data_IF_174950757652
#
_entry.id   IF_174950757652
#
_cell.length_a   1.000
_cell.length_b   1.000
_cell.length_c   1.000
_cell.angle_alpha   90.00
_cell.angle_beta   90.00
_cell.angle_gamma   90.00
#
_symmetry.space_group_name_H-M   'P 1'
#
loop_
_entity.id
_entity.type
_entity.pdbx_description
1 polymer ?
#
# COMPACT_ATOMS: atom_id res chain seq x y z
N UNK A 1 40.09 38.80 -72.49
CA UNK A 1 38.76 39.12 -72.21
C UNK A 1 38.73 37.58 -71.54
N UNK A 2 38.31 37.16 -70.11
CA UNK A 2 38.36 36.12 -69.17
C UNK A 2 37.03 35.86 -68.27
N UNK A 3 36.63 35.45 -69.19
CA UNK A 3 34.99 35.40 -68.60
C UNK A 3 35.19 34.08 -67.09
N UNK A 4 34.91 34.69 -65.75
CA UNK A 4 34.42 33.88 -64.73
C UNK A 4 33.44 33.40 -64.41
N UNK A 5 33.47 31.96 -64.55
CA UNK A 5 31.82 31.20 -63.92
C UNK A 5 32.36 30.81 -62.34
N UNK A 6 31.10 31.37 -61.71
CA UNK A 6 31.11 30.84 -60.30
C UNK A 6 29.99 30.17 -60.39
N UNK A 7 30.16 28.54 -59.82
CA UNK A 7 29.38 27.55 -59.22
C UNK A 7 29.19 27.73 -57.81
N UNK A 8 27.88 27.52 -57.96
CA UNK A 8 27.22 27.72 -56.57
C UNK A 8 26.91 26.54 -56.07
N UNK A 9 27.62 26.11 -54.95
CA UNK A 9 27.43 24.77 -53.73
C UNK A 9 26.73 25.07 -53.18
N UNK A 10 25.45 24.33 -53.61
CA UNK A 10 24.15 24.55 -52.29
C UNK A 10 24.56 23.38 -51.39
N UNK A 11 25.06 23.88 -49.90
CA UNK A 11 25.37 22.93 -48.48
C UNK A 11 23.88 22.63 -48.05
N UNK A 12 23.32 21.97 -48.51
CA UNK A 12 21.53 21.44 -47.77
C UNK A 12 22.10 20.90 -46.23
N UNK A 13 21.78 21.90 -45.45
CA UNK A 13 22.08 21.32 -44.10
C UNK A 13 20.58 20.18 -43.95
N UNK A 14 21.05 19.27 -43.63
CA UNK A 14 19.97 18.53 -43.26
C UNK A 14 20.07 18.59 -41.71
N UNK A 15 19.10 19.35 -40.80
CA UNK A 15 18.48 19.34 -39.53
C UNK A 15 17.48 18.36 -39.32
N UNK A 16 18.70 16.80 -38.73
CA UNK A 16 18.07 15.44 -38.14
C UNK A 16 17.36 16.05 -37.10
N UNK A 17 16.14 16.60 -36.52
CA UNK A 17 15.15 16.39 -35.83
C UNK A 17 15.42 15.06 -34.75
N UNK A 18 16.00 15.57 -34.31
CA UNK A 18 16.71 14.56 -33.24
C UNK A 18 15.30 14.24 -32.47
N UNK A 19 14.00 13.74 -32.50
CA UNK A 19 13.40 13.62 -31.16
C UNK A 19 13.73 13.56 -29.87
N UNK A 20 13.73 14.71 -28.79
CA UNK A 20 14.06 13.79 -27.41
C UNK A 20 13.27 12.91 -26.98
N UNK A 21 13.22 11.86 -27.20
CA UNK A 21 12.77 10.76 -26.35
C UNK A 21 13.33 10.75 -25.03
N UNK A 22 13.03 11.67 -24.11
CA UNK A 22 13.46 10.98 -23.00
C UNK A 22 13.72 9.41 -22.34
N UNK A 23 15.00 9.32 -22.15
CA UNK A 23 15.18 7.79 -22.21
C UNK A 23 14.55 7.18 -20.70
N UNK A 24 13.60 6.18 -20.79
CA UNK A 24 12.71 6.12 -19.84
C UNK A 24 13.96 5.64 -18.91
N UNK A 25 13.61 5.63 -17.46
CA UNK A 25 14.64 5.19 -16.89
C UNK A 25 15.38 4.34 -16.33
N UNK A 26 15.98 3.65 -16.10
CA UNK A 26 16.39 2.32 -16.03
C UNK A 26 15.96 1.50 -15.20
N UNK A 27 15.26 0.21 -15.50
CA UNK A 27 13.92 -0.76 -15.36
C UNK A 27 14.71 -1.56 -14.17
N UNK A 28 15.07 -1.73 -13.37
CA UNK A 28 15.58 -2.93 -12.02
C UNK A 28 14.57 -3.95 -12.20
N UNK A 29 15.01 -5.12 -12.63
CA UNK A 29 14.26 -6.27 -12.51
C UNK A 29 14.73 -7.48 -11.51
N UNK A 30 13.70 -7.72 -10.67
CA UNK A 30 13.51 -8.40 -9.82
C UNK A 30 13.42 -9.94 -10.50
N UNK A 31 14.73 -10.32 -10.94
CA UNK A 31 14.06 -11.94 -11.72
C UNK A 31 14.44 -12.79 -10.51
N UNK A 32 15.62 -12.83 -9.73
CA UNK A 32 16.05 -13.93 -9.22
C UNK A 32 16.13 -13.24 -7.69
N UNK A 33 15.41 -14.22 -6.41
CA UNK A 33 15.09 -13.84 -5.12
C UNK A 33 16.44 -15.15 -4.29
N UNK A 34 17.44 -14.18 -3.57
CA UNK A 34 18.38 -14.26 -2.57
C UNK A 34 18.33 -15.57 -2.13
N UNK A 35 16.83 -15.73 -1.65
CA UNK A 35 16.22 -16.82 -0.93
C UNK A 35 14.77 -17.07 -0.91
N UNK A 36 14.18 -17.92 -0.52
CA UNK A 36 12.78 -18.39 -0.31
C UNK A 36 12.34 -19.21 0.36
N UNK A 37 11.34 -18.47 1.51
CA UNK A 37 11.32 -19.56 2.20
C UNK A 37 10.31 -21.24 1.85
N UNK A 38 10.52 -22.20 2.30
CA UNK A 38 10.25 -23.06 2.15
C UNK A 38 8.34 -23.37 1.95
N UNK A 39 7.79 -22.94 3.31
CA UNK A 39 6.85 -22.93 3.94
C UNK A 39 5.71 -21.99 2.76
N UNK A 40 4.79 -23.09 2.64
CA UNK A 40 3.68 -21.69 1.43
C UNK A 40 2.70 -21.29 2.41
N UNK A 41 1.80 -20.42 2.32
CA UNK A 41 0.95 -19.70 3.11
C UNK A 41 -0.10 -19.58 2.15
N UNK A 42 -1.44 -19.02 3.00
CA UNK A 42 -3.07 -18.59 2.07
C UNK A 42 -2.80 -17.29 1.77
N UNK A 43 -2.52 -16.48 3.08
CA UNK A 43 -3.16 -14.84 3.11
C UNK A 43 -2.12 -14.35 4.05
N UNK A 44 -0.69 -14.13 3.55
CA UNK A 44 0.14 -12.97 4.86
C UNK A 44 -0.10 -11.88 3.70
N UNK A 45 -0.40 -10.95 5.01
CA UNK A 45 -0.54 -9.16 5.22
C UNK A 45 0.81 -8.54 4.84
N UNK A 46 1.78 -8.73 5.50
CA UNK A 46 2.95 -8.33 5.73
C UNK A 46 4.06 -8.87 6.06
N UNK A 47 5.56 -8.28 6.04
CA UNK A 47 6.76 -8.65 6.84
C UNK A 47 7.52 -7.52 7.75
N UNK A 48 7.39 -8.00 8.31
CA UNK A 48 9.11 -7.30 8.86
C UNK A 48 10.42 -7.92 9.26
N UNK A 49 11.22 -7.15 8.90
CA UNK A 49 12.84 -7.76 9.28
C UNK A 49 12.94 -7.55 10.57
N UNK A 50 13.34 -8.66 11.13
CA UNK A 50 14.27 -8.94 12.55
C UNK A 50 15.66 -8.01 12.63
N UNK A 51 16.16 -7.60 13.79
CA UNK A 51 17.70 -7.26 13.87
C UNK A 51 18.49 -8.10 13.34
N UNK A 52 18.16 -9.71 13.77
CA UNK A 52 18.56 -10.76 13.35
C UNK A 52 19.14 -11.14 11.66
N UNK A 53 18.17 -10.51 10.83
CA UNK A 53 17.04 -11.08 9.70
C UNK A 53 16.96 -11.78 9.60
N UNK A 54 15.65 -12.74 10.57
CA UNK A 54 14.06 -13.23 10.54
C UNK A 54 13.58 -12.36 10.57
N UNK A 55 12.49 -12.85 9.93
CA UNK A 55 10.72 -11.80 9.66
C UNK A 55 10.32 -12.74 10.91
N UNK A 56 9.08 -10.93 10.63
CA UNK A 56 8.04 -11.72 11.61
C UNK A 56 6.61 -11.23 10.44
N UNK A 57 6.19 -12.27 10.54
CA UNK A 57 4.58 -11.60 9.50
C UNK A 57 3.23 -12.19 10.21
N UNK A 58 2.53 -12.01 9.69
CA UNK A 58 0.78 -12.64 9.92
C UNK A 58 0.72 -12.60 8.75
N UNK A 59 -0.28 -14.19 9.02
CA UNK A 59 -0.96 -15.47 8.04
C UNK A 59 -3.05 -15.08 8.67
N UNK A 60 -3.40 -14.38 8.04
CA UNK A 60 -4.85 -14.23 8.24
C UNK A 60 -5.48 -15.35 7.95
N UNK A 61 -5.13 -16.59 7.00
CA UNK A 61 -6.41 -17.81 7.15
C UNK A 61 -6.17 -18.77 8.03
N UNK A 62 -4.82 -18.94 8.48
CA UNK A 62 -4.37 -19.79 9.72
C UNK A 62 -4.22 -19.01 10.93
N UNK A 63 -4.52 -17.69 10.94
CA UNK A 63 -5.19 -16.64 12.03
C UNK A 63 -3.41 -17.31 12.93
N UNK A 64 -2.50 -17.59 12.22
CA UNK A 64 -1.19 -16.91 12.61
C UNK A 64 0.11 -15.78 12.89
N UNK A 65 0.61 -15.80 13.80
CA UNK A 65 1.65 -14.92 14.10
C UNK A 65 3.10 -15.74 14.36
N UNK A 66 4.06 -15.38 13.20
CA UNK A 66 5.03 -16.39 12.53
C UNK A 66 6.06 -15.11 12.78
N UNK A 67 7.43 -16.01 13.42
CA UNK A 67 9.13 -15.98 12.81
C UNK A 67 9.53 -16.98 12.10
N UNK A 68 10.13 -16.23 11.05
CA UNK A 68 10.48 -17.01 9.77
C UNK A 68 12.10 -16.98 9.57
N UNK A 69 12.57 -17.95 9.51
CA UNK A 69 14.14 -18.02 8.99
C UNK A 69 14.89 -18.18 7.55
N UNK A 70 14.96 -17.30 6.80
CA UNK A 70 15.45 -17.73 5.20
C UNK A 70 16.77 -18.29 5.38
N UNK A 71 17.31 -18.94 6.59
CA UNK A 71 19.12 -19.41 6.87
C UNK A 71 18.66 -20.77 6.73
N UNK A 72 17.97 -20.84 7.84
CA UNK A 72 17.53 -22.57 8.19
C UNK A 72 15.85 -22.61 7.27
N UNK A 73 14.74 -21.85 7.07
CA UNK A 73 13.94 -22.25 6.73
C UNK A 73 12.68 -22.98 7.30
N UNK A 74 12.72 -22.24 8.51
CA UNK A 74 12.12 -22.51 9.79
C UNK A 74 11.01 -21.75 10.00
N UNK A 75 9.97 -21.61 10.83
CA UNK A 75 8.83 -21.06 10.99
C UNK A 75 8.87 -21.06 11.84
N UNK A 76 8.73 -20.42 13.48
CA UNK A 76 8.23 -20.81 14.83
C UNK A 76 6.95 -19.67 15.38
N UNK A 77 5.80 -20.44 15.49
CA UNK A 77 4.48 -19.95 15.97
C UNK A 77 5.07 -19.39 17.14
N UNK A 78 4.46 -17.20 17.20
CA UNK A 78 4.92 -16.67 18.25
C UNK A 78 3.21 -16.08 18.96
N UNK A 79 3.01 -16.33 20.27
CA UNK A 79 1.87 -16.41 21.08
C UNK A 79 0.75 -17.62 21.08
N UNK A 80 -0.54 -17.41 21.00
CA UNK A 80 -1.50 -18.87 20.87
C UNK A 80 -2.35 -18.09 20.27
N UNK A 81 -3.56 -18.65 19.29
CA UNK A 81 -4.77 -18.51 18.64
C UNK A 81 -5.78 -18.67 19.79
N UNK A 82 -6.50 -17.24 19.80
CA UNK A 82 -7.74 -17.83 20.90
C UNK A 82 -9.26 -17.05 20.20
N UNK A 83 -10.02 -17.93 20.06
CA UNK A 83 -11.05 -17.68 19.76
C UNK A 83 -11.85 -16.53 20.38
N UNK A 84 -11.51 -15.86 21.28
CA UNK A 84 -12.49 -15.10 22.28
C UNK A 84 -11.37 -14.55 22.98
N UNK A 85 -11.09 -12.80 22.86
CA UNK A 85 -10.29 -12.09 23.28
C UNK A 85 -11.03 -10.86 23.10
N UNK A 86 -11.59 -9.77 24.18
CA UNK A 86 -12.35 -8.63 24.07
C UNK A 86 -11.20 -7.58 24.02
N UNK A 87 -11.39 -6.86 23.68
CA UNK A 87 -10.74 -5.29 23.40
C UNK A 87 -10.22 -5.00 25.16
N UNK A 88 -10.32 -5.26 26.03
CA UNK A 88 -10.83 -4.93 27.96
C UNK A 88 -9.40 -6.17 28.14
N UNK A 89 -9.68 -7.43 27.44
CA UNK A 89 -8.91 -8.58 28.28
C UNK A 89 -7.67 -8.60 27.78
N UNK A 90 -6.27 -8.07 28.80
CA UNK A 90 -5.03 -8.32 28.74
C UNK A 90 -4.81 -9.25 27.70
N UNK A 91 -5.28 -11.10 28.06
CA UNK A 91 -4.65 -12.35 27.66
C UNK A 91 -3.58 -12.16 26.97
N UNK A 92 -2.28 -12.16 27.95
CA UNK A 92 -0.98 -11.95 27.59
C UNK A 92 -0.68 -13.50 26.70
N UNK A 93 -0.07 -12.97 25.52
CA UNK A 93 0.82 -13.79 24.42
C UNK A 93 -0.47 -14.16 23.64
N UNK A 94 -1.54 -14.04 23.95
CA UNK A 94 -2.71 -14.63 22.87
C UNK A 94 -3.34 -13.34 21.43
N UNK A 95 -4.04 -13.97 20.51
CA UNK A 95 -4.06 -13.39 19.36
C UNK A 95 -5.50 -14.05 18.58
N UNK A 96 -6.33 -13.18 18.03
CA UNK A 96 -7.66 -13.53 17.49
C UNK A 96 -7.58 -13.48 16.01
N UNK A 97 -6.82 -12.66 15.65
CA UNK A 97 -6.99 -12.56 14.21
C UNK A 97 -5.54 -11.36 13.32
N UNK A 98 -4.45 -12.05 13.52
CA UNK A 98 -3.36 -11.56 13.20
C UNK A 98 -3.33 -11.07 12.15
N UNK A 99 -3.49 -9.25 12.10
CA UNK A 99 -3.75 -8.16 10.70
C UNK A 99 -2.60 -8.15 10.19
N UNK A 100 -1.72 -7.55 10.82
CA UNK A 100 -0.67 -6.81 10.17
C UNK A 100 0.73 -6.45 11.83
N UNK A 101 2.04 -6.76 10.97
CA UNK A 101 2.62 -6.87 11.60
C UNK A 101 3.99 -5.22 11.22
N UNK A 102 4.23 -4.94 12.74
CA UNK A 102 5.16 -3.63 12.81
C UNK A 102 6.55 -3.46 12.89
N UNK A 103 6.79 -2.70 12.74
CA UNK A 103 8.04 -2.56 13.22
C UNK A 103 8.88 -1.09 14.08
N UNK A 104 8.76 -0.97 15.55
CA UNK A 104 8.49 -0.26 16.07
C UNK A 104 10.00 0.12 16.26
N UNK A 105 10.24 1.17 17.55
CA UNK A 105 11.71 1.60 17.84
C UNK A 105 12.28 0.17 18.80
N UNK A 106 13.47 0.16 18.51
CA UNK A 106 14.50 -1.03 19.34
C UNK A 106 14.36 -2.29 19.05
N UNK A 107 14.36 -3.58 19.73
CA UNK A 107 13.76 -4.83 19.17
C UNK A 107 12.29 -5.38 19.71
N UNK A 108 11.11 -4.21 19.35
CA UNK A 108 9.92 -4.19 19.52
C UNK A 108 9.30 -4.37 18.04
N UNK A 109 8.54 -5.22 17.88
CA UNK A 109 7.51 -5.89 16.92
C UNK A 109 6.35 -6.03 17.89
N UNK A 110 5.39 -4.44 16.46
CA UNK A 110 3.75 -4.47 17.16
C UNK A 110 3.19 -5.68 16.41
N UNK A 111 2.25 -6.69 16.99
CA UNK A 111 1.02 -7.28 16.10
C UNK A 111 -0.28 -6.39 16.07
N UNK A 112 -1.17 -6.47 15.15
CA UNK A 112 -2.05 -5.71 14.91
C UNK A 112 -3.00 -6.69 14.76
N UNK A 113 -3.99 -6.96 15.68
CA UNK A 113 -5.16 -8.21 15.86
C UNK A 113 -6.28 -6.93 15.86
N UNK A 114 -6.67 -7.79 14.34
CA UNK A 114 -7.92 -7.12 13.56
C UNK A 114 -9.21 -7.89 14.45
N UNK A 115 -9.52 -8.70 14.94
CA UNK A 115 -10.45 -9.16 15.66
C UNK A 115 -10.40 -8.67 17.46
N UNK A 116 -9.87 -8.49 17.69
CA UNK A 116 -9.24 -8.54 19.07
C UNK A 116 -9.25 -6.62 19.39
N UNK A 117 -9.40 -5.72 18.07
CA UNK A 117 -9.12 -4.65 18.29
C UNK A 117 -8.17 -3.99 18.97
N UNK A 118 -6.71 -4.33 18.92
CA UNK A 118 -5.41 -4.47 19.48
C UNK A 118 -4.80 -4.10 19.12
N UNK A 119 -3.22 -3.42 19.50
CA UNK A 119 -1.97 -3.87 19.20
C UNK A 119 -1.46 -4.56 20.23
N UNK A 120 -0.66 -5.46 20.00
CA UNK A 120 -0.03 -6.64 20.79
C UNK A 120 1.76 -6.32 20.86
N UNK A 121 2.59 -5.48 21.61
CA UNK A 121 3.99 -5.84 21.39
C UNK A 121 4.78 -6.99 22.23
N UNK A 122 5.66 -6.96 21.31
CA UNK A 122 6.49 -8.31 21.16
C UNK A 122 8.10 -8.06 21.09
N UNK A 123 8.64 -9.06 21.64
CA UNK A 123 10.18 -8.56 21.55
C UNK A 123 11.05 -9.48 20.19
N UNK A 124 11.60 -9.35 19.83
CA UNK A 124 12.30 -10.26 18.75
C UNK A 124 12.85 -11.94 19.26
N UNK A 125 13.10 -12.24 20.92
CA UNK A 125 12.66 -13.40 21.06
C UNK A 125 11.34 -14.21 20.91
N UNK A 126 10.55 -13.31 20.54
CA UNK A 126 8.94 -13.84 20.36
C UNK A 126 8.08 -13.56 22.21
N UNK A 127 8.98 -12.87 23.20
CA UNK A 127 8.40 -13.00 24.16
C UNK A 127 7.22 -11.71 24.04
N UNK A 128 5.82 -12.03 24.75
CA UNK A 128 5.14 -10.63 25.15
C UNK A 128 5.26 -10.16 26.27
N UNK A 129 5.26 -8.30 25.67
CA UNK A 129 5.70 -7.51 26.31
C UNK A 129 4.30 -6.65 27.06
N UNK A 130 3.55 -6.27 26.24
CA UNK A 130 2.54 -5.62 26.77
C UNK A 130 0.58 -5.01 25.44
N UNK A 131 -0.14 -4.76 26.02
CA UNK A 131 -1.09 -4.22 24.97
C UNK A 131 -0.29 -2.40 24.71
N UNK A 132 -0.76 -2.30 23.17
CA UNK A 132 -0.45 -0.96 22.94
C UNK A 132 -2.20 -0.16 22.67
N UNK A 133 -2.61 -0.08 24.10
CA UNK A 133 -3.90 0.77 24.18
C UNK A 133 -4.95 -0.49 23.54
N UNK A 134 -6.16 -0.09 23.36
CA UNK A 134 -7.29 -0.39 22.51
C UNK A 134 -7.02 0.76 21.47
N UNK A 135 -6.64 -0.11 20.12
CA UNK A 135 -6.46 0.11 19.12
C UNK A 135 -8.09 0.95 18.86
N UNK A 136 -8.54 2.09 18.84
CA UNK A 136 -10.25 2.16 18.02
C UNK A 136 -9.21 1.92 16.42
N UNK A 137 -9.91 0.80 15.83
CA UNK A 137 -9.39 0.07 14.43
C UNK A 137 -10.65 0.06 14.20
N UNK A 138 -10.84 1.77 13.27
CA UNK A 138 -11.97 2.40 13.29
C UNK A 138 -12.26 1.19 11.21
N UNK A 139 -12.82 0.19 11.50
CA UNK A 139 -12.81 -0.33 9.97
C UNK A 139 -11.40 -1.25 9.34
N UNK A 140 -12.22 -2.36 8.94
CA UNK A 140 -11.19 -3.71 8.36
C UNK A 140 -10.14 -3.03 6.80
N UNK A 141 -10.27 -1.79 6.89
CA UNK A 141 -8.92 -1.85 5.98
C UNK A 141 -7.97 -0.78 5.92
N UNK A 142 -7.91 -0.17 7.21
CA UNK A 142 -7.24 1.18 7.51
C UNK A 142 -5.72 0.63 8.24
N UNK A 143 -4.74 0.82 7.02
CA UNK A 143 -2.93 0.72 7.22
C UNK A 143 -2.80 1.77 8.37
N UNK A 144 -2.99 1.33 9.74
CA UNK A 144 -2.13 2.06 10.78
C UNK A 144 -0.85 2.05 10.72
N UNK A 145 -0.40 3.38 10.40
CA UNK A 145 1.13 3.95 11.00
C UNK A 145 1.50 4.08 11.69
N UNK A 146 2.26 3.95 12.38
CA UNK A 146 3.19 4.65 13.63
C UNK A 146 4.41 4.94 13.26
N UNK A 147 5.00 5.71 14.30
CA UNK A 147 6.51 6.53 13.92
C UNK A 147 7.48 6.01 15.31
N UNK A 148 8.32 5.54 15.25
CA UNK A 148 9.43 5.04 16.45
C UNK A 148 9.00 5.87 17.92
N UNK A 149 8.44 7.56 18.52
CA UNK A 149 7.56 8.12 19.25
C UNK A 149 6.38 7.21 19.22
N UNK A 150 5.84 5.93 19.13
CA UNK A 150 4.63 5.50 19.04
C UNK A 150 3.08 6.54 19.00
N UNK A 151 3.23 7.33 18.20
CA UNK A 151 2.51 7.89 17.06
C UNK A 151 1.87 7.28 16.71
N UNK A 152 0.56 7.15 16.42
CA UNK A 152 -0.38 6.61 15.18
C UNK A 152 -1.09 7.76 14.53
N UNK A 153 -0.99 7.25 13.61
CA UNK A 153 -1.78 7.91 12.37
C UNK A 153 -2.45 7.34 11.24
N UNK A 154 -3.79 7.68 11.24
CA UNK A 154 -4.74 6.87 10.32
C UNK A 154 -5.63 7.88 9.68
N UNK A 155 -6.54 7.42 8.65
CA UNK A 155 -7.38 8.11 8.28
C UNK A 155 -8.43 8.86 8.85
N UNK A 156 -9.91 10.02 9.16
CA UNK A 156 -10.26 9.96 9.92
C UNK A 156 -11.74 9.62 9.10
N UNK A 157 -12.22 8.34 8.77
CA UNK A 157 -13.62 7.82 8.43
C UNK A 157 -14.49 8.19 9.23
N UNK A 158 -14.36 8.91 10.58
CA UNK A 158 -15.72 8.43 11.36
C UNK A 158 -16.21 9.59 11.08
N UNK A 159 -15.07 10.91 10.91
CA UNK A 159 -15.70 12.35 9.97
C UNK A 159 -16.76 12.83 9.53
N UNK A 160 -16.50 11.49 8.25
CA UNK A 160 -17.14 11.28 7.21
C UNK A 160 -18.40 10.10 7.79
N UNK A 161 -18.37 9.47 8.25
CA UNK A 161 -19.48 8.64 8.29
C UNK A 161 -20.37 8.96 9.53
N UNK A 162 -20.02 9.99 10.15
CA UNK A 162 -20.60 10.33 11.61
C UNK A 162 -21.49 11.25 11.16
N UNK A 163 -21.29 11.88 10.15
CA UNK A 163 -22.07 13.01 9.20
C UNK A 163 -23.63 12.29 8.32
N UNK A 164 -23.85 11.17 8.51
CA UNK A 164 -24.57 10.64 7.59
C UNK A 164 -25.87 10.45 8.60
N UNK A 165 -26.89 11.34 8.87
CA UNK A 165 -28.06 11.64 9.14
C UNK A 165 -29.09 10.14 8.02
N UNK A 166 -29.94 10.28 9.05
CA UNK A 166 -30.63 9.28 7.65
C UNK A 166 -31.33 10.08 6.78
N UNK A 167 -30.98 10.05 5.40
CA UNK A 167 -31.50 10.54 3.96
C UNK A 167 -30.84 11.85 3.75
N UNK A 168 -29.94 11.77 4.49
CA UNK A 168 -28.46 13.31 3.90
C UNK A 168 -27.25 12.94 3.17
N UNK A 169 -27.15 12.63 2.01
CA UNK A 169 -25.82 12.38 1.33
C UNK A 169 -25.04 13.06 1.58
N UNK A 170 -23.94 12.96 2.66
CA UNK A 170 -22.21 13.44 2.44
C UNK A 170 -21.70 13.56 1.51
N UNK A 171 -21.29 14.31 0.42
CA UNK A 171 -20.45 13.61 -0.40
C UNK A 171 -18.86 14.78 0.13
N UNK A 172 -18.05 14.01 0.15
CA UNK A 172 -16.74 14.47 1.00
C UNK A 172 -15.48 14.79 -0.41
N UNK A 173 -15.28 15.14 -0.59
CA UNK A 173 -13.89 15.58 -1.56
C UNK A 173 -12.69 15.46 -0.60
N UNK A 174 -12.47 14.96 -0.09
CA UNK A 174 -11.48 14.31 1.04
C UNK A 174 -11.45 14.41 2.60
N UNK A 175 -10.25 13.35 3.06
CA UNK A 175 -10.08 12.87 4.08
C UNK A 175 -8.95 13.40 5.20
N UNK A 176 -9.28 13.56 6.41
CA UNK A 176 -8.77 14.23 7.29
C UNK A 176 -7.22 12.91 7.54
N UNK A 177 -6.15 13.60 7.89
CA UNK A 177 -5.40 12.38 8.22
C UNK A 177 -4.70 12.98 9.70
N UNK A 178 -5.14 11.92 10.99
CA UNK A 178 -5.37 12.29 12.20
C UNK A 178 -3.74 11.64 12.66
N UNK A 179 -3.09 12.16 13.40
CA UNK A 179 -2.08 12.14 14.36
C UNK A 179 -2.71 11.91 16.29
N UNK A 180 -2.21 10.96 16.48
CA UNK A 180 -2.51 10.37 18.05
C UNK A 180 -1.42 10.23 19.02
N UNK A 181 -0.92 11.04 20.04
CA UNK A 181 0.13 10.37 20.49
C UNK A 181 -0.51 9.34 21.22
N UNK A 182 1.06 8.67 21.70
CA UNK A 182 0.37 7.74 22.61
C UNK A 182 0.15 7.86 24.23
N UNK A 183 -1.36 7.19 24.87
CA UNK A 183 -1.93 7.03 25.86
C UNK A 183 -2.65 8.23 25.78
N UNK A 184 -2.80 9.36 24.65
CA UNK A 184 -3.73 10.05 24.10
C UNK A 184 -4.94 9.85 23.76
N UNK A 185 -5.97 10.66 23.77
CA UNK A 185 -7.42 10.16 23.05
C UNK A 185 -7.65 11.82 21.94
N UNK A 186 -6.85 12.38 22.35
CA UNK A 186 -6.84 13.66 21.14
C UNK A 186 -6.02 13.71 20.16
N UNK A 187 -6.73 13.88 18.43
CA UNK A 187 -5.92 13.84 17.45
C UNK A 187 -5.81 14.66 16.83
N UNK A 188 -4.72 15.34 16.70
CA UNK A 188 -4.24 16.22 15.61
C UNK A 188 -4.68 16.00 14.21
N UNK A 189 -5.45 17.07 13.37
CA UNK A 189 -4.89 16.95 11.95
C UNK A 189 -3.94 17.60 11.62
N UNK A 190 -3.16 16.57 10.87
CA UNK A 190 -1.83 16.59 10.13
C UNK A 190 -1.77 17.16 8.63
N UNK A 191 -2.98 16.33 7.76
CA UNK A 191 -3.08 16.26 6.45
C UNK A 191 -4.28 16.23 6.10
N UNK A 192 -4.25 16.24 4.47
CA UNK A 192 -5.60 16.04 4.31
C UNK A 192 -5.72 15.25 2.98
N UNK A 193 -6.26 14.10 2.66
CA UNK A 193 -6.01 13.10 1.55
C UNK A 193 -7.39 13.51 0.53
N UNK A 194 -6.85 13.87 -0.73
CA UNK A 194 -8.21 13.85 -1.81
C UNK A 194 -8.93 12.52 -2.01
N UNK A 195 -10.24 12.46 -1.78
CA UNK A 195 -10.62 11.38 -2.09
C UNK A 195 -11.02 11.11 -3.46
N UNK A 196 -11.27 9.62 -4.52
CA UNK A 196 -11.96 9.58 -5.46
C UNK A 196 -13.12 10.09 -5.52
N UNK A 197 -13.57 10.84 -6.93
CA UNK A 197 -14.87 11.14 -7.15
C UNK A 197 -15.78 9.88 -7.08
N UNK A 198 -17.19 11.02 -6.93
CA UNK A 198 -18.39 10.03 -6.12
C UNK A 198 -19.41 9.87 -7.01
N UNK A 199 -20.06 8.92 -7.53
CA UNK A 199 -21.13 8.62 -8.73
C UNK A 199 -22.12 7.49 -7.54
N UNK A 200 -23.00 7.53 -8.51
CA UNK A 200 -24.51 6.58 -7.99
C UNK A 200 -24.04 4.91 -8.10
N UNK A 201 -24.03 3.90 -7.23
CA UNK A 201 -24.37 2.72 -7.13
C UNK A 201 -25.82 2.56 -6.68
N UNK A 202 -25.70 1.11 -7.46
CA UNK A 202 -26.74 0.71 -6.80
C UNK A 202 -26.93 -0.79 -6.37
N UNK A 203 -27.41 -1.13 -5.38
CA UNK A 203 -27.41 -2.22 -4.57
C UNK A 203 -28.48 -2.62 -4.19
N UNK A 204 -29.41 -3.59 -4.90
CA UNK A 204 -30.88 -3.92 -4.76
C UNK A 204 -31.75 -2.76 -5.20
N UNK A 205 -32.89 -2.67 -3.83
CA UNK A 205 -33.75 -1.29 -4.27
C UNK A 205 -33.05 -0.15 -3.98
N UNK A 206 -31.91 -0.22 -3.05
CA UNK A 206 -31.05 1.26 -3.10
C UNK A 206 -30.21 1.62 -3.68
N UNK A 207 -30.20 2.68 -3.78
CA UNK A 207 -29.49 4.28 -4.50
C UNK A 207 -28.70 5.08 -3.29
N UNK A 208 -26.98 4.40 -3.71
CA UNK A 208 -26.24 5.22 -2.78
C UNK A 208 -25.37 5.94 -3.37
N UNK A 209 -24.78 7.01 -3.20
CA UNK A 209 -23.07 7.70 -3.59
C UNK A 209 -22.15 6.43 -3.35
N UNK A 210 -21.41 6.48 -3.89
CA UNK A 210 -20.13 5.62 -3.37
C UNK A 210 -18.84 6.06 -4.23
N UNK A 211 -17.92 5.82 -3.98
CA UNK A 211 -16.74 6.84 -4.42
C UNK A 211 -16.72 5.58 -6.04
N UNK A 212 -16.11 6.26 -6.97
CA UNK A 212 -15.66 5.86 -7.98
C UNK A 212 -14.31 4.64 -8.37
N UNK A 213 -14.73 3.20 -8.60
CA UNK A 213 -14.33 2.28 -8.73
C UNK A 213 -12.98 2.95 -9.62
N UNK A 214 -11.86 2.54 -9.56
CA UNK A 214 -10.80 2.48 -10.36
C UNK A 214 -9.77 4.36 -10.54
N UNK A 215 -10.61 4.97 -9.95
CA UNK A 215 -10.58 6.06 -10.01
C UNK A 215 -9.31 6.62 -8.64
N UNK A 216 -7.97 7.50 -8.63
CA UNK A 216 -7.02 7.59 -8.31
C UNK A 216 -7.70 8.30 -6.99
N UNK A 217 -6.79 8.09 -5.65
CA UNK A 217 -6.80 8.68 -4.52
C UNK A 217 -5.85 9.26 -4.06
N UNK A 218 -6.01 10.10 -3.17
CA UNK A 218 -4.31 10.25 -2.48
C UNK A 218 -4.08 9.08 -1.87
N UNK A 219 -2.90 8.61 -1.52
CA UNK A 219 -2.42 7.67 -0.04
C UNK A 219 -1.17 8.60 0.80
N UNK A 220 -1.22 7.79 2.00
CA UNK A 220 -0.26 8.19 2.56
C UNK A 220 0.39 7.02 3.31
N UNK A 221 1.58 7.47 4.21
CA UNK A 221 2.52 6.85 4.93
C UNK A 221 3.27 7.66 6.31
N UNK A 222 4.00 6.80 6.57
CA UNK A 222 4.61 7.49 7.91
C UNK A 222 5.81 6.62 8.40
N UNK A 223 7.07 7.62 8.50
CA UNK A 223 8.48 7.49 8.60
C UNK A 223 8.56 7.09 9.73
N UNK A 224 9.29 6.24 10.59
CA UNK A 224 10.11 6.05 11.98
C UNK A 224 10.54 7.42 12.13
N UNK A 225 10.88 8.35 11.52
CA UNK A 225 11.28 9.52 12.36
C UNK A 225 9.76 10.65 12.68
N UNK A 226 8.58 9.91 12.36
CA UNK A 226 7.06 11.18 12.11
C UNK A 226 6.95 11.76 10.96
N UNK A 227 8.32 11.33 9.93
CA UNK A 227 7.84 12.17 8.53
C UNK A 227 6.58 11.68 7.68
N UNK A 228 5.81 12.49 7.17
CA UNK A 228 4.92 11.74 6.96
C UNK A 228 4.79 11.99 5.12
N UNK A 229 4.66 11.15 4.47
CA UNK A 229 4.50 11.22 2.49
C UNK A 229 3.05 11.13 2.31
N UNK A 230 2.30 12.01 1.44
CA UNK A 230 1.37 12.20 0.48
C UNK A 230 1.93 11.80 -1.08
N UNK A 231 1.44 10.68 -1.45
CA UNK A 231 1.07 10.41 -2.68
C UNK A 231 -0.15 11.21 -3.13
N UNK A 232 -0.17 12.22 -3.90
CA UNK A 232 -1.34 13.31 -4.48
C UNK A 232 -1.32 12.31 -6.11
N UNK A 233 -3.24 11.78 -6.25
CA UNK A 233 -3.18 11.08 -7.54
C UNK A 233 -3.68 12.50 -8.47
N UNK A 234 -3.48 13.24 -8.22
CA UNK A 234 -3.89 14.68 -9.40
C UNK A 234 -2.75 14.57 -10.18
N UNK A 235 -1.65 14.84 -10.06
CA UNK A 235 -0.91 14.71 -10.50
C UNK A 235 0.83 14.13 -10.34
N UNK A 236 0.00 12.86 -9.57
CA UNK A 236 1.37 12.03 -9.82
C UNK A 236 2.62 12.25 -8.83
N UNK A 237 2.49 13.25 -7.63
CA UNK A 237 3.61 13.40 -6.96
C UNK A 237 3.49 13.26 -5.46
N UNK A 238 4.74 12.80 -4.88
CA UNK A 238 4.67 12.47 -3.58
C UNK A 238 5.13 14.24 -2.79
N UNK A 239 4.14 14.39 -1.70
CA UNK A 239 4.33 15.63 -0.67
C UNK A 239 4.84 14.48 0.16
N UNK A 240 6.12 16.04 1.03
CA UNK A 240 6.49 15.14 2.33
C UNK A 240 6.19 16.36 3.37
N UNK A 241 5.75 15.95 4.59
CA UNK A 241 5.57 16.58 5.69
C UNK A 241 6.70 16.44 6.82
N UNK A 242 7.35 17.32 7.54
CA UNK A 242 8.93 17.01 8.40
C UNK A 242 7.68 16.85 9.58
N UNK A 243 8.46 16.18 10.33
CA UNK A 243 8.29 16.14 12.18
C UNK A 243 7.80 17.81 12.44
N UNK A 244 8.60 18.34 12.01
CA UNK A 244 8.02 19.92 12.29
C UNK A 244 7.41 20.66 11.71
N UNK A 245 6.65 19.99 10.95
CA UNK A 245 5.02 20.40 10.04
C UNK A 245 5.49 21.47 8.88
N UNK A 246 6.33 21.25 8.51
CA UNK A 246 7.61 21.69 7.17
C UNK A 246 6.82 21.09 6.14
N UNK A 247 6.29 21.32 4.80
CA UNK A 247 5.37 20.90 4.08
C UNK A 247 7.04 20.82 2.65
N UNK A 248 7.14 19.94 2.04
CA UNK A 248 7.97 19.48 0.69
C UNK A 248 7.24 19.38 -0.40
N UNK A 249 6.59 20.07 -1.52
CA UNK A 249 5.81 19.98 -2.26
C UNK A 249 6.93 18.93 -3.44
N UNK A 250 6.15 17.47 -3.91
CA UNK A 250 6.85 16.62 -4.83
C UNK A 250 6.44 17.45 -6.50
N UNK A 251 7.18 16.98 -6.99
CA UNK A 251 7.10 17.38 -8.34
C UNK A 251 6.46 16.47 -8.92
N UNK A 252 5.34 17.27 -10.15
CA UNK A 252 4.68 16.48 -10.70
C UNK A 252 4.56 15.47 -11.90
N UNK A 253 4.63 14.09 -12.38
CA UNK A 253 4.92 13.35 -13.18
C UNK A 253 4.11 12.94 -14.02
N UNK A 254 4.59 12.83 -15.01
CA UNK A 254 3.44 12.57 -16.03
C UNK A 254 3.85 10.90 -15.99
N UNK A 255 2.22 9.67 -15.64
CA UNK A 255 1.95 8.81 -15.86
C UNK A 255 1.32 7.98 -17.10
N UNK A 256 0.96 6.66 -17.39
CA UNK A 256 0.28 6.38 -18.39
C UNK A 256 -1.02 6.11 -18.06
N UNK A 257 -1.89 6.97 -18.98
CA UNK A 257 -3.15 6.55 -18.84
C UNK A 257 -3.68 5.54 -19.44
N UNK A 258 -4.44 4.29 -17.88
CA UNK A 258 -4.92 2.83 -18.58
C UNK A 258 -6.13 2.84 -18.76
N UNK A 259 -6.91 2.66 -19.59
CA UNK A 259 -8.47 2.33 -19.49
C UNK A 259 -8.80 1.09 -18.58
N UNK A 260 -10.08 1.54 -18.33
CA UNK A 260 -10.91 0.46 -18.01
C UNK A 260 -12.05 -0.30 -18.72
N UNK A 261 -11.26 -1.39 -19.27
CA UNK A 261 -12.30 -1.89 -20.18
C UNK A 261 -13.63 -2.45 -19.56
N UNK A 262 -14.59 -3.25 -20.38
CA UNK A 262 -15.95 -3.32 -19.91
C UNK A 262 -15.84 -5.04 -18.75
N UNK A 263 -14.70 -5.94 -19.35
CA UNK A 263 -14.51 -6.98 -18.91
C UNK A 263 -13.91 -6.67 -17.34
N UNK A 264 -12.72 -6.07 -17.10
CA UNK A 264 -12.33 -5.61 -15.75
C UNK A 264 -13.33 -5.15 -15.03
N UNK A 265 -14.21 -4.25 -15.25
CA UNK A 265 -15.74 -3.93 -14.45
C UNK A 265 -16.71 -4.75 -14.58
N UNK A 266 -17.16 -6.05 -15.02
CA UNK A 266 -17.69 -7.02 -15.42
C UNK A 266 -17.37 -7.99 -13.99
N UNK A 267 -16.35 -8.33 -13.84
CA UNK A 267 -15.36 -9.17 -13.29
C UNK A 267 -15.31 -8.67 -11.95
N UNK A 268 -15.04 -7.41 -11.65
CA UNK A 268 -15.08 -6.88 -10.19
C UNK A 268 -16.16 -6.91 -9.57
N UNK A 269 -17.59 -6.58 -10.79
CA UNK A 269 -18.98 -6.86 -10.15
C UNK A 269 -19.18 -8.24 -9.96
N UNK A 270 -18.64 -9.31 -10.28
CA UNK A 270 -18.65 -10.76 -10.30
C UNK A 270 -18.02 -11.05 -8.69
N UNK A 271 -16.90 -10.71 -8.50
CA UNK A 271 -16.19 -10.53 -7.27
C UNK A 271 -17.35 -10.16 -6.16
N UNK A 272 -17.44 -8.97 -5.92
CA UNK A 272 -18.33 -8.85 -5.34
C UNK A 272 -19.89 -9.05 -4.82
N UNK A 273 -20.48 -9.62 -6.18
CA UNK A 273 -21.87 -10.42 -5.76
C UNK A 273 -21.26 -12.07 -5.11
N UNK A 274 -20.13 -12.43 -5.64
CA UNK A 274 -19.67 -13.74 -4.31
C UNK A 274 -19.07 -13.39 -3.25
N UNK A 275 -18.80 -12.24 -3.15
CA UNK A 275 -18.23 -11.83 -1.61
C UNK A 275 -19.68 -11.36 -1.20
N UNK A 276 -20.61 -10.75 -1.56
CA UNK A 276 -22.27 -10.33 -0.52
C UNK A 276 -22.94 -11.66 -0.68
N UNK A 277 -22.67 -12.44 -1.86
CA UNK A 277 -23.35 -13.97 -1.10
C UNK A 277 -22.99 -14.75 -0.26
N UNK A 278 -21.64 -14.57 -0.29
CA UNK A 278 -21.03 -15.27 1.50
C UNK A 278 -21.36 -14.56 2.41
N UNK A 279 -21.68 -13.32 2.47
CA UNK A 279 -21.98 -12.63 3.76
C UNK A 279 -23.63 -13.17 3.72
N UNK A 280 -24.35 -13.46 3.09
CA UNK A 280 -26.15 -13.92 3.09
C UNK A 280 -26.98 -13.23 2.22
N UNK A 281 -26.32 -12.09 1.57
CA UNK A 281 -26.92 -11.15 0.16
C UNK A 281 -27.86 -12.18 -0.54
N UNK A 282 -29.06 -12.01 -0.94
CA UNK A 282 -29.99 -12.55 -1.60
C UNK A 282 -29.04 -12.64 -3.28
N UNK A 283 -29.19 -14.00 -3.41
CA UNK A 283 -28.94 -14.45 -5.09
C UNK A 283 -29.84 -13.39 -5.95
N UNK A 284 -28.92 -12.71 -7.02
CA UNK A 284 -29.31 -11.99 -7.91
C UNK A 284 -29.52 -10.67 -7.77
N UNK A 285 -29.03 -9.99 -6.43
CA UNK A 285 -28.72 -9.06 -6.34
C UNK A 285 -28.43 -8.01 -6.93
N UNK A 286 -29.43 -6.57 -7.43
CA UNK A 286 -29.15 -5.56 -8.45
C UNK A 286 -27.33 -4.81 -7.94
N UNK A 287 -26.53 -5.11 -8.37
CA UNK A 287 -25.36 -4.34 -8.12
C UNK A 287 -24.93 -3.49 -9.37
N UNK A 288 -24.90 -2.24 -9.20
CA UNK A 288 -23.80 -0.96 -9.71
C UNK A 288 -22.91 -0.33 -8.94
N UNK A 289 -21.81 -0.10 -9.89
CA UNK A 289 -20.86 1.16 -9.51
C UNK A 289 -20.55 2.13 -10.35
N UNK A 290 -20.20 3.50 -9.99
CA UNK A 290 -19.55 3.98 -11.15
C UNK A 290 -18.17 3.49 -11.09
N UNK A 291 -17.71 3.55 -12.82
CA UNK A 291 -16.09 3.44 -12.70
C UNK A 291 -15.73 4.62 -13.44
N UNK A 292 -14.09 4.81 -13.30
CA UNK A 292 -13.49 5.72 -13.92
C UNK A 292 -13.04 4.79 -15.14
N UNK A 293 -13.30 5.72 -16.43
CA UNK A 293 -12.61 5.53 -17.71
C UNK A 293 -11.15 5.19 -17.66
N UNK A 294 -10.26 6.11 -16.42
CA UNK A 294 -8.85 5.55 -17.10
C UNK A 294 -8.58 5.43 -15.26
N UNK A 295 -7.67 4.75 -14.80
CA UNK A 295 -6.86 4.17 -13.31
C UNK A 295 -6.05 5.45 -13.11
N UNK A 296 -6.41 5.44 -11.67
CA UNK A 296 -5.50 6.24 -11.38
C UNK A 296 -3.73 6.13 -11.79
N UNK A 297 -2.69 7.08 -10.67
CA UNK A 297 -1.28 7.12 -11.27
C UNK A 297 -0.81 6.08 -10.48
N UNK A 298 -1.14 5.35 -9.14
CA UNK A 298 -1.10 4.21 -8.52
C UNK A 298 -1.98 3.50 -7.89
N UNK A 299 -2.17 2.42 -7.62
CA UNK A 299 -3.05 1.71 -6.40
C UNK A 299 -2.42 1.25 -5.43
N UNK A 300 -1.35 1.61 -5.37
CA UNK A 300 -1.25 1.16 -3.30
C UNK A 300 0.77 1.85 -3.09
N UNK A 301 0.61 2.08 -2.33
CA UNK A 301 2.61 2.70 -1.55
C UNK A 301 2.51 1.92 -0.51
N UNK A 302 4.57 2.21 -0.64
CA UNK A 302 5.03 1.43 0.95
C UNK A 302 6.10 2.47 0.68
N UNK A 303 6.62 2.11 2.20
CA UNK A 303 7.87 2.86 2.67
C UNK A 303 9.16 2.14 3.16
N UNK A 304 10.11 1.97 2.09
CA UNK A 304 10.93 1.13 3.05
C UNK A 304 11.76 1.84 3.87
N UNK A 305 12.85 1.33 4.47
CA UNK A 305 14.01 1.88 5.85
C UNK A 305 14.92 3.20 4.92
N UNK A 306 14.98 3.14 3.96
CA UNK A 306 15.70 4.26 3.79
C UNK A 306 15.16 5.50 3.06
N UNK A 307 13.77 5.59 3.51
CA UNK A 307 12.74 6.73 3.25
C UNK A 307 12.25 6.75 2.20
N UNK A 308 12.54 5.90 1.39
CA UNK A 308 11.70 6.09 -0.18
C UNK A 308 10.16 5.22 -0.71
N UNK A 309 9.61 6.02 -1.23
CA UNK A 309 8.18 5.87 -1.16
C UNK A 309 8.38 4.77 -2.63
N UNK A 310 7.59 3.52 -2.31
CA UNK A 310 7.42 2.83 -3.38
C UNK A 310 5.93 3.04 -3.98
N UNK A 311 5.39 3.38 -5.50
CA UNK A 311 4.36 3.68 -5.68
C UNK A 311 3.78 2.62 -6.63
N UNK A 312 3.18 1.36 -6.70
CA UNK A 312 2.40 0.57 -7.64
C UNK A 312 1.84 1.21 -8.29
N UNK A 313 2.27 1.07 -9.81
CA UNK A 313 1.44 1.38 -11.04
C UNK A 313 0.19 0.44 -11.20
N UNK A 314 -0.62 1.33 -11.84
CA UNK A 314 -1.67 0.43 -12.12
C UNK A 314 -1.38 -0.13 -13.50
N UNK A 315 -2.16 -1.35 -13.53
CA UNK A 315 -1.30 -2.36 -14.64
C UNK A 315 -2.94 -2.36 -15.74
N UNK A 316 -2.68 -2.87 -16.81
CA UNK A 316 -3.61 -3.28 -17.97
C UNK A 316 -4.56 -4.57 -17.93
N UNK A 317 -5.54 -4.75 -18.06
CA UNK A 317 -6.49 -5.93 -17.96
C UNK A 317 -5.67 -6.78 -18.60
N UNK A 318 -5.83 -8.06 -17.70
CA UNK A 318 -4.70 -9.29 -18.29
C UNK A 318 -3.25 -9.14 -17.96
N UNK A 319 -3.02 -7.87 -17.87
CA UNK A 319 -1.20 -7.75 -17.23
C UNK A 319 -0.98 -8.27 -15.64
N UNK A 320 -0.12 -9.07 -15.73
CA UNK A 320 0.55 -9.41 -14.31
C UNK A 320 1.44 -9.59 -13.93
N UNK A 321 2.15 -8.33 -14.78
CA UNK A 321 4.00 -8.54 -13.92
C UNK A 321 3.81 -6.80 -13.25
N UNK A 322 3.81 -6.66 -11.86
CA UNK A 322 3.94 -5.72 -11.15
C UNK A 322 5.00 -4.69 -11.46
N UNK A 323 5.24 -3.30 -11.46
CA UNK A 323 5.74 -2.36 -11.50
C UNK A 323 5.60 -0.84 -10.54
N UNK A 324 6.94 -0.72 -10.04
CA UNK A 324 6.42 -0.07 -9.04
C UNK A 324 7.76 1.57 -9.36
N UNK A 325 7.08 2.75 -9.14
CA UNK A 325 7.88 3.79 -8.94
C UNK A 325 8.38 4.33 -7.56
N UNK A 326 9.95 4.13 -7.60
CA UNK A 326 10.67 4.61 -6.25
C UNK A 326 10.91 5.97 -6.20
N UNK A 327 9.93 6.64 -4.94
CA UNK A 327 10.74 7.79 -5.04
C UNK A 327 11.54 8.15 -3.93
N UNK A 328 12.42 8.94 -4.17
CA UNK A 328 13.28 9.62 -3.01
C UNK A 328 12.58 10.69 -2.39
N UNK A 329 13.39 11.28 -0.89
CA UNK A 329 12.67 12.22 0.00
C UNK A 329 12.60 13.85 -1.03
N UNK A 330 13.69 13.52 -1.94
CA UNK A 330 13.84 14.86 -2.68
C UNK A 330 12.70 14.81 -3.49
N UNK A 331 12.39 14.02 -4.10
CA UNK A 331 10.97 13.51 -5.16
C UNK A 331 12.01 13.88 -6.82
N UNK A 332 13.32 14.05 -6.64
CA UNK A 332 13.85 14.52 -7.53
C UNK A 332 14.18 12.71 -8.98
N UNK A 333 14.45 12.06 -8.07
CA UNK A 333 14.90 10.84 -8.70
C UNK A 333 14.04 9.49 -8.65
N UNK A 334 13.08 9.07 -9.74
CA UNK A 334 12.76 7.97 -9.79
C UNK A 334 12.91 6.44 -10.25
N UNK A 335 13.48 5.58 -9.62
CA UNK A 335 13.51 4.17 -10.31
C UNK A 335 12.56 3.65 -10.27
N UNK A 336 12.70 2.83 -11.57
CA UNK A 336 11.58 2.15 -11.77
C UNK A 336 12.07 0.37 -11.25
N UNK A 337 11.67 -0.21 -10.47
CA UNK A 337 11.72 -1.80 -10.31
C UNK A 337 10.00 -2.48 -10.66
N UNK A 338 10.75 -3.60 -11.64
CA UNK A 338 9.87 -4.46 -12.35
C UNK A 338 9.33 -5.99 -10.88
N UNK A 339 8.39 -6.73 -10.60
CA UNK A 339 8.80 -7.81 -10.00
C UNK A 339 8.40 -8.93 -10.86
N UNK A 340 8.32 -9.86 -10.34
CA UNK A 340 8.06 -11.41 -10.96
C UNK A 340 6.68 -10.78 -11.02
N UNK A 341 5.92 -12.35 -12.05
CA UNK A 341 4.47 -12.26 -12.45
C UNK A 341 3.48 -12.72 -11.40
N UNK A 342 2.28 -12.00 -10.80
CA UNK A 342 1.61 -12.08 -10.13
C UNK A 342 2.38 -12.38 -8.67
N UNK A 343 2.91 -11.17 -8.34
CA UNK A 343 3.95 -10.74 -7.09
C UNK A 343 3.65 -9.52 -6.56
N UNK A 344 3.39 -8.99 -4.78
CA UNK A 344 3.77 -7.95 -4.49
C UNK A 344 4.96 -7.87 -3.22
N UNK A 345 4.80 -6.88 -3.55
CA UNK A 345 6.12 -6.43 -1.59
C UNK A 345 4.85 -6.64 -0.43
N UNK A 346 5.89 -6.83 -0.01
CA UNK A 346 5.01 -7.24 1.48
C UNK A 346 5.89 -6.28 2.59
N UNK A 347 6.97 -6.21 2.51
CA UNK A 347 8.24 -5.86 3.35
C UNK A 347 9.44 -5.67 2.83
N UNK A 348 10.16 -4.76 3.79
CA UNK A 348 11.61 -4.24 3.48
C UNK A 348 12.40 -4.59 4.64
N UNK A 349 13.85 -4.90 4.26
CA UNK A 349 14.74 -4.91 5.14
C UNK A 349 15.64 -4.10 4.81
N UNK A 350 16.86 -4.10 5.94
CA UNK A 350 18.26 -3.27 5.94
C UNK A 350 18.65 -3.67 4.33
N UNK A 351 19.72 -3.34 4.03
CA UNK A 351 20.55 -3.74 3.38
C UNK A 351 19.96 -3.59 1.67
N UNK A 352 19.01 -2.37 1.58
CA UNK A 352 18.11 -2.99 0.44
C UNK A 352 17.70 -4.47 0.02
N UNK A 353 16.91 -4.94 1.53
CA UNK A 353 16.34 -6.05 0.90
C UNK A 353 14.83 -5.92 0.99
N UNK A 354 14.23 -6.63 -0.23
CA UNK A 354 12.62 -6.49 -0.57
C UNK A 354 12.64 -7.90 -0.18
N UNK A 355 11.22 -7.78 0.44
CA UNK A 355 10.30 -8.94 0.57
C UNK A 355 9.33 -9.17 -0.06
N UNK A 356 8.65 -9.94 -1.21
CA UNK A 356 7.96 -10.55 -2.27
C UNK A 356 6.99 -11.32 -2.30
N UNK A 357 6.09 -11.49 -2.02
CA UNK A 357 5.18 -12.79 -1.62
C UNK A 357 4.84 -13.09 -3.75
N UNK A 358 5.21 -14.59 -4.02
CA UNK A 358 5.13 -14.69 -5.26
C UNK A 358 4.05 -15.55 -4.91
N UNK A 359 3.24 -15.50 -5.80
CA UNK A 359 2.02 -16.58 -5.77
C UNK A 359 1.57 -17.59 -7.14
N UNK A 360 1.80 -19.12 -6.70
CA UNK A 360 1.14 -19.89 -7.80
C UNK A 360 0.00 -20.13 -8.49
N UNK A 361 -0.25 -21.31 -9.14
CA UNK A 361 -1.52 -21.30 -10.25
C UNK A 361 -2.67 -21.66 -8.94
N UNK A 362 -2.52 -22.04 -7.98
CA UNK A 362 -3.22 -22.27 -6.80
C UNK A 362 -3.49 -21.32 -5.91
N UNK A 363 -2.75 -20.13 -6.00
CA UNK A 363 -3.05 -19.18 -5.02
C UNK A 363 -2.36 -19.02 -3.95
N UNK A 364 -1.66 -20.45 -3.55
CA UNK A 364 -0.84 -20.38 -2.51
C UNK A 364 0.59 -19.24 -2.32
N UNK A 365 0.64 -18.53 -1.63
CA UNK A 365 1.66 -17.96 -1.56
C UNK A 365 2.92 -18.03 -0.87
N UNK A 366 4.60 -18.11 -1.14
CA UNK A 366 5.72 -17.55 -0.59
C UNK A 366 6.50 -16.27 -0.35
N UNK A 367 7.15 -16.45 0.59
CA UNK A 367 7.75 -15.35 0.90
C UNK A 367 9.19 -15.42 0.34
N UNK A 368 9.61 -14.46 -0.59
CA UNK A 368 10.95 -14.53 -1.62
C UNK A 368 11.68 -13.12 -0.95
N UNK A 369 12.64 -13.40 -1.16
CA UNK A 369 14.19 -12.06 -0.20
C UNK A 369 14.76 -11.91 -1.48
N UNK A 370 14.70 -10.57 -2.24
CA UNK A 370 15.14 -9.78 -3.08
C UNK A 370 16.28 -8.99 -2.46
N UNK A 371 17.29 -8.72 -3.04
CA UNK A 371 18.41 -7.31 -2.95
C UNK A 371 18.51 -7.06 -3.76
N UNK A 372 18.28 -5.19 -3.96
CA UNK A 372 18.03 -4.00 -4.71
C UNK A 372 20.02 -3.39 -4.59
N UNK A 373 20.41 -4.03 -5.88
CA UNK A 373 21.63 -3.84 -6.30
C UNK A 373 21.63 -3.08 -7.33
#
# INVERSE_FOLDING_TARGET
>A
MTVWRWEAAGVACLVGLQGCGKAESPRLVLDRPEATLSRTFQQVSNVVELSDGRIALAELKDKTFLFADFKTGETTPIGEHADTIRPDDPAPGRHKLPGYVLRLGGDTVGLIDFAAERTTLWNEAGQYLTVLGAAGVGGHNQAVNYDARGNRYKEDVRSVLGGLEPGRELMFDSLSVLRIPPGDTVADTIAKLKLPPWGRGQFGEQVKMVSMIFAGRDLFGVLPDGSLWIARASNNAVDWLSPSGQWTRGRGRRFSKIAVPQEEKDTFLGRLREQMARMGAPAGIELSYPFADEKGPFISGVTNPSGEVWLERPRAWGDSIPVWDVVGRDSKEVRVVQLPKASSVVGFGGDGRVYVLLRDGDGRQRVARYVLR
#
